data_IF_389949283965
#
_entry.id   IF_389949283965
#
_cell.length_a   1.000
_cell.length_b   1.000
_cell.length_c   1.000
_cell.angle_alpha   90.00
_cell.angle_beta   90.00
_cell.angle_gamma   90.00
#
_symmetry.space_group_name_H-M   'P 1'
#
loop_
_entity.id
_entity.type
_entity.pdbx_description
1 polymer ?
#
# COMPACT_ATOMS: atom_id res chain seq x y z
N UNK A 1 26.44 -7.99 33.21
CA UNK A 1 26.84 -6.28 32.34
C UNK A 1 26.34 -6.84 30.66
N UNK A 2 25.56 -6.24 30.31
CA UNK A 2 24.97 -6.18 28.55
C UNK A 2 26.07 -5.58 27.77
N UNK A 3 27.62 -5.82 27.29
CA UNK A 3 27.78 -5.48 26.04
C UNK A 3 27.19 -4.39 25.05
N UNK A 4 27.20 -2.89 25.27
CA UNK A 4 26.02 -1.84 24.69
C UNK A 4 27.20 -1.99 23.11
N UNK A 5 26.51 -2.86 22.48
CA UNK A 5 26.39 -2.77 20.73
C UNK A 5 25.40 -2.61 20.38
N UNK A 6 25.11 -0.85 20.17
CA UNK A 6 24.06 -0.51 19.77
C UNK A 6 23.43 -0.91 18.03
N UNK A 7 23.04 -2.25 17.80
CA UNK A 7 22.79 -2.71 16.45
C UNK A 7 21.24 -1.84 16.01
N UNK A 8 22.22 -0.75 14.83
CA UNK A 8 21.44 -0.16 14.30
C UNK A 8 21.35 -0.77 12.93
N UNK A 9 20.15 -1.52 12.75
CA UNK A 9 19.61 -2.44 11.56
C UNK A 9 18.77 -1.84 11.08
N UNK A 10 19.51 -1.51 9.74
CA UNK A 10 18.62 -0.70 8.70
C UNK A 10 17.99 -1.22 7.50
N UNK A 11 17.17 -1.23 7.07
CA UNK A 11 16.38 -1.78 6.17
C UNK A 11 15.63 -1.08 5.34
N UNK A 12 15.71 -1.63 4.23
CA UNK A 12 14.80 -1.18 2.94
C UNK A 12 13.16 -0.84 2.61
N UNK A 13 12.78 -2.07 3.84
CA UNK A 13 11.37 -2.48 4.03
C UNK A 13 10.22 -2.72 4.71
N UNK A 14 9.13 -2.51 5.25
CA UNK A 14 8.69 -3.32 6.29
C UNK A 14 9.12 -4.23 7.62
N UNK A 15 9.04 -3.96 8.58
CA UNK A 15 9.35 -5.10 9.54
C UNK A 15 8.25 -5.96 10.48
N UNK A 16 8.46 -7.10 9.98
CA UNK A 16 7.89 -8.03 11.32
C UNK A 16 8.51 -8.97 11.92
N UNK A 17 8.77 -8.28 13.18
CA UNK A 17 9.29 -8.78 13.71
C UNK A 17 8.64 -10.13 14.69
N UNK A 18 9.20 -11.34 14.60
CA UNK A 18 8.94 -12.92 14.98
C UNK A 18 8.50 -12.63 16.19
N UNK A 19 7.48 -13.75 17.04
CA UNK A 19 7.07 -13.33 18.20
C UNK A 19 8.24 -13.92 19.46
N UNK A 20 8.81 -13.78 19.47
CA UNK A 20 9.99 -14.33 20.53
C UNK A 20 10.18 -13.16 22.21
N UNK A 21 9.59 -12.28 21.94
CA UNK A 21 9.65 -10.82 22.91
C UNK A 21 8.76 -10.01 22.45
N UNK A 22 7.69 -9.59 23.71
CA UNK A 22 6.46 -8.68 23.49
C UNK A 22 7.29 -7.20 22.94
N UNK A 23 8.24 -6.59 24.04
CA UNK A 23 8.88 -5.53 23.65
C UNK A 23 9.46 -5.09 22.21
N UNK A 24 9.90 -6.51 21.68
CA UNK A 24 10.16 -6.28 20.37
C UNK A 24 8.97 -6.04 18.94
N UNK A 25 7.70 -6.02 19.44
CA UNK A 25 6.38 -6.03 18.87
C UNK A 25 6.22 -4.04 18.18
N UNK A 26 6.93 -3.12 19.08
CA UNK A 26 7.01 -1.90 18.26
C UNK A 26 7.87 -1.66 17.34
N UNK A 27 8.71 -2.53 16.80
CA UNK A 27 9.38 -2.48 15.45
C UNK A 27 8.35 -3.19 14.06
N UNK A 28 7.24 -3.37 14.27
CA UNK A 28 6.55 -3.86 13.55
C UNK A 28 6.13 -2.76 12.06
N UNK A 29 5.86 -2.84 11.26
CA UNK A 29 5.53 -1.71 10.13
C UNK A 29 6.44 -0.72 10.04
N UNK A 30 7.52 -0.94 10.65
CA UNK A 30 8.90 0.11 10.86
C UNK A 30 9.69 -0.64 9.71
N UNK A 31 10.03 0.61 8.99
CA UNK A 31 11.29 1.04 8.30
C UNK A 31 12.40 0.81 9.12
N UNK A 32 12.57 1.28 10.06
CA UNK A 32 13.81 1.40 11.32
C UNK A 32 13.27 1.55 12.60
N UNK A 33 13.86 0.51 13.06
CA UNK A 33 13.93 0.33 14.97
C UNK A 33 14.83 0.15 15.51
N UNK A 34 15.08 0.72 16.83
CA UNK A 34 16.08 0.83 17.66
C UNK A 34 15.46 0.01 19.55
N UNK A 35 15.92 -1.26 19.53
CA UNK A 35 15.93 -1.92 20.66
C UNK A 35 17.48 -1.69 21.41
N UNK A 36 16.92 -1.45 22.66
CA UNK A 36 18.07 -1.52 23.71
C UNK A 36 18.22 -2.52 24.50
N UNK A 37 19.37 -3.70 24.13
CA UNK A 37 19.54 -4.51 25.12
C UNK A 37 19.91 -4.25 26.35
N UNK A 38 19.01 -3.56 26.98
CA UNK A 38 19.40 -3.65 28.72
C UNK A 38 18.12 -5.02 29.76
N UNK A 39 18.52 -4.57 31.06
CA UNK A 39 17.86 -5.20 31.62
C UNK A 39 16.80 -4.62 32.55
N UNK A 40 16.60 -3.33 32.16
CA UNK A 40 15.63 -2.17 32.01
C UNK A 40 13.85 -2.75 31.07
N UNK A 41 14.72 -2.91 29.95
CA UNK A 41 14.16 -3.37 28.90
C UNK A 41 13.31 -4.73 28.78
N UNK A 42 14.71 -5.69 29.19
CA UNK A 42 14.63 -7.26 29.04
C UNK A 42 15.10 -7.24 30.24
N UNK A 43 13.92 -7.73 31.23
CA UNK A 43 14.55 -8.16 32.80
C UNK A 43 15.64 -9.06 32.63
N UNK A 44 16.24 -8.96 33.96
CA UNK A 44 17.79 -9.86 34.01
C UNK A 44 17.37 -11.61 33.99
N UNK A 45 17.81 -12.32 33.46
CA UNK A 45 17.05 -13.37 33.41
C UNK A 45 18.53 -14.36 34.05
N UNK A 46 19.68 -13.55 34.13
CA UNK A 46 20.71 -14.15 34.49
C UNK A 46 21.40 -13.07 35.29
N UNK A 47 21.53 -13.15 36.49
CA UNK A 47 22.74 -12.54 37.24
C UNK A 47 23.92 -13.08 37.25
N UNK A 48 24.58 -11.46 37.05
CA UNK A 48 26.15 -11.98 36.61
C UNK A 48 26.99 -12.08 35.76
N UNK A 49 26.20 -13.01 34.72
CA UNK A 49 26.39 -13.01 33.05
C UNK A 49 26.23 -12.45 32.19
N UNK A 50 26.99 -12.34 31.13
CA UNK A 50 27.13 -11.53 30.11
C UNK A 50 26.13 -11.78 29.21
N UNK A 51 24.98 -10.78 28.79
CA UNK A 51 23.89 -11.13 28.13
C UNK A 51 24.12 -10.36 26.79
N UNK A 52 23.41 -11.17 25.39
CA UNK A 52 23.12 -10.18 24.39
C UNK A 52 21.63 -10.31 23.93
N UNK A 53 21.27 -9.85 22.72
CA UNK A 53 19.82 -9.79 22.05
C UNK A 53 20.16 -10.36 20.99
N UNK A 54 19.28 -11.76 20.42
CA UNK A 54 19.14 -12.23 19.20
C UNK A 54 17.67 -11.15 18.90
N UNK A 55 17.48 -11.24 17.61
CA UNK A 55 16.43 -10.76 16.90
C UNK A 55 16.15 -11.12 15.58
N UNK A 56 14.98 -11.95 15.13
CA UNK A 56 14.71 -12.96 14.02
C UNK A 56 13.27 -11.53 13.46
N UNK A 57 14.00 -11.07 12.40
CA UNK A 57 12.54 -10.46 11.70
C UNK A 57 12.44 -10.93 10.07
N UNK A 58 11.49 -10.48 9.19
CA UNK A 58 10.96 -10.82 8.06
C UNK A 58 10.57 -9.13 7.79
N UNK A 59 11.64 -8.85 6.24
CA UNK A 59 10.72 -7.92 5.69
C UNK A 59 9.60 -8.40 4.46
N UNK A 60 8.17 -7.93 5.15
CA UNK A 60 7.13 -7.77 4.06
C UNK A 60 6.90 -6.60 2.91
N UNK A 61 6.35 -6.80 1.95
CA UNK A 61 5.75 -5.75 0.49
C UNK A 61 4.55 -5.48 1.53
N UNK A 62 4.12 -4.38 1.70
CA UNK A 62 2.27 -4.51 2.18
C UNK A 62 1.67 -4.56 0.90
N UNK A 63 0.44 -5.28 0.93
CA UNK A 63 -0.17 -6.09 -0.30
C UNK A 63 -0.30 -4.88 -0.72
N UNK A 64 -0.01 -4.94 -2.01
CA UNK A 64 -0.62 -3.91 -3.21
C UNK A 64 -1.92 -4.11 -3.56
N UNK A 65 -2.97 -3.67 -3.36
CA UNK A 65 -4.15 -4.07 -3.74
C UNK A 65 -4.31 -3.01 -4.69
N UNK A 66 -5.75 -3.58 -5.26
CA UNK A 66 -6.86 -3.18 -6.36
C UNK A 66 -8.32 -2.81 -5.89
N UNK A 67 -7.91 -1.68 -6.51
CA UNK A 67 -10.02 -1.43 -6.65
C UNK A 67 -9.83 -0.82 -7.88
N UNK A 68 -11.11 -1.62 -8.52
CA UNK A 68 -12.01 -1.03 -9.79
C UNK A 68 -13.38 -0.58 -10.09
N UNK A 69 -13.50 0.29 -10.87
CA UNK A 69 -15.05 0.90 -10.96
C UNK A 69 -15.26 0.84 -12.28
N UNK A 70 -16.47 0.84 -12.43
CA UNK A 70 -16.94 0.86 -14.12
C UNK A 70 -16.91 2.50 -15.02
N UNK A 71 -17.19 2.70 -15.95
CA UNK A 71 -17.65 3.96 -16.16
C UNK A 71 -19.38 4.94 -15.26
N UNK A 72 -19.29 5.54 -15.28
CA UNK A 72 -20.13 6.48 -14.31
C UNK A 72 -20.02 6.16 -13.28
N UNK A 73 -18.80 5.36 -12.53
CA UNK A 73 -19.10 5.32 -11.65
C UNK A 73 -17.58 6.02 -10.88
N UNK A 74 -17.06 5.89 -9.19
CA UNK A 74 -16.08 6.05 -8.55
C UNK A 74 -15.51 4.64 -7.96
N UNK A 75 -13.92 4.76 -8.10
CA UNK A 75 -13.39 3.92 -6.52
C UNK A 75 -13.26 4.90 -5.41
N UNK A 76 -13.83 4.31 -4.68
CA UNK A 76 -13.36 4.74 -2.90
C UNK A 76 -12.66 3.61 -2.34
N UNK A 77 -11.88 4.33 -2.16
CA UNK A 77 -10.28 3.91 -1.51
C UNK A 77 -10.21 4.28 -0.13
N UNK A 78 -10.39 3.42 0.77
CA UNK A 78 -9.83 3.46 2.49
C UNK A 78 -9.04 2.80 2.95
N UNK A 79 -8.41 3.23 3.48
CA UNK A 79 -7.33 2.23 4.50
C UNK A 79 -7.96 2.14 6.32
N UNK A 80 -7.10 1.15 7.06
CA UNK A 80 -7.27 1.42 8.26
C UNK A 80 -7.25 2.51 9.27
N UNK A 81 -7.53 2.47 10.25
CA UNK A 81 -7.10 3.32 11.19
C UNK A 81 -5.74 3.25 11.78
N UNK A 82 -5.36 4.64 11.64
CA UNK A 82 -3.71 5.48 11.50
C UNK A 82 -2.81 5.06 10.31
N UNK A 83 -3.29 4.54 9.56
CA UNK A 83 -2.77 4.12 7.96
C UNK A 83 -3.23 5.77 6.64
N UNK A 84 -2.18 5.92 5.51
CA UNK A 84 -2.55 6.33 4.56
C UNK A 84 -2.68 5.54 3.75
N UNK A 85 -3.54 6.41 2.64
CA UNK A 85 -3.42 5.72 1.18
C UNK A 85 -1.77 6.28 0.60
N UNK A 86 -0.96 5.45 -0.20
CA UNK A 86 -0.50 5.77 -0.94
C UNK A 86 -0.98 4.89 -2.45
N UNK A 87 -1.00 6.14 -3.66
CA UNK A 87 -1.66 5.35 -4.62
C UNK A 87 0.40 4.92 -5.45
N UNK A 88 0.29 3.40 -6.23
CA UNK A 88 1.24 3.35 -7.01
C UNK A 88 0.85 3.04 -7.91
N UNK A 89 -0.14 3.33 -9.02
CA UNK A 89 -0.60 2.85 -10.05
C UNK A 89 -2.21 3.46 -10.61
N UNK A 90 -2.52 4.00 -11.38
CA UNK A 90 -4.30 4.17 -11.91
C UNK A 90 -3.92 4.12 -13.32
N UNK A 91 -5.36 3.22 -13.82
CA UNK A 91 -5.63 3.42 -15.49
C UNK A 91 -6.76 3.12 -15.81
N UNK A 92 -7.18 3.75 -17.19
CA UNK A 92 -8.67 3.83 -17.54
C UNK A 92 -8.91 3.46 -18.88
N UNK A 93 -9.43 2.27 -18.96
CA UNK A 93 -9.78 2.46 -20.41
C UNK A 93 -10.49 1.04 -20.37
N UNK A 94 -10.39 -0.05 -21.07
CA UNK A 94 -10.94 -1.60 -21.57
C UNK A 94 -10.08 -2.47 -21.80
N UNK A 95 -8.85 -2.69 -20.89
CA UNK A 95 -7.82 -3.58 -20.88
C UNK A 95 -8.36 -5.01 -20.19
N UNK A 96 -9.38 -5.59 -19.11
CA UNK A 96 -9.31 -6.28 -19.06
C UNK A 96 -10.87 -7.15 -19.60
N UNK A 97 -10.82 -8.06 -19.54
CA UNK A 97 -11.70 -8.82 -19.64
C UNK A 97 -13.27 -9.46 -18.62
N UNK A 98 -12.58 -9.20 -17.37
CA UNK A 98 -13.09 -9.81 -16.13
C UNK A 98 -13.65 -8.71 -15.44
N UNK A 99 -13.35 -7.64 -15.97
CA UNK A 99 -13.91 -5.98 -14.89
C UNK A 99 -14.69 -5.62 -15.53
N UNK A 100 -15.57 -5.01 -15.06
CA UNK A 100 -17.22 -4.43 -15.43
C UNK A 100 -17.81 -5.10 -17.03
N UNK A 101 -17.95 -6.87 -16.46
CA UNK A 101 -18.11 -7.14 -17.49
C UNK A 101 -20.33 -7.53 -17.80
N UNK A 102 -20.79 -7.24 -18.44
CA UNK A 102 -22.44 -7.10 -18.54
C UNK A 102 -22.51 -7.36 -20.02
N UNK A 103 -23.79 -8.36 -19.88
CA UNK A 103 -24.86 -8.49 -21.01
C UNK A 103 -25.03 -7.34 -21.49
N UNK A 104 -24.67 -6.13 -21.18
CA UNK A 104 -25.60 -4.72 -22.03
C UNK A 104 -23.98 -4.53 -22.90
N UNK A 105 -23.04 -4.27 -22.47
CA UNK A 105 -21.95 -4.04 -23.09
C UNK A 105 -20.61 -4.94 -23.13
N UNK A 106 -21.00 -5.34 -24.34
CA UNK A 106 -20.08 -6.04 -25.22
C UNK A 106 -18.60 -5.69 -25.26
N UNK A 107 -17.63 -6.65 -24.48
CA UNK A 107 -16.45 -6.43 -25.34
C UNK A 107 -16.16 -6.20 -27.11
N UNK A 108 -15.97 -5.32 -26.68
CA UNK A 108 -15.39 -5.22 -28.57
C UNK A 108 -14.03 -4.57 -29.03
N UNK A 109 -13.16 -4.49 -27.78
CA UNK A 109 -11.43 -4.41 -27.23
C UNK A 109 -11.30 -4.35 -26.16
N UNK A 110 -9.67 -4.95 -26.49
CA UNK A 110 -8.84 -4.51 -24.96
C UNK A 110 -7.69 -3.85 -25.23
N UNK A 111 -7.71 -2.60 -26.05
CA UNK A 111 -6.91 -2.37 -26.52
C UNK A 111 -6.56 -0.60 -26.05
N UNK A 112 -8.40 -0.23 -25.58
CA UNK A 112 -8.40 0.92 -25.02
C UNK A 112 -7.55 1.00 -23.93
N UNK A 113 -6.78 2.27 -23.66
CA UNK A 113 -6.30 2.85 -22.46
C UNK A 113 -5.84 4.14 -22.97
N UNK A 114 -6.62 5.12 -21.64
CA UNK A 114 -5.81 6.60 -21.54
C UNK A 114 -4.20 6.71 -21.33
N UNK A 115 -3.70 8.15 -21.17
CA UNK A 115 -2.14 7.86 -20.79
C UNK A 115 -2.03 7.39 -19.39
N UNK A 116 -1.57 6.41 -18.55
CA UNK A 116 -1.55 6.03 -17.78
C UNK A 116 -0.93 6.74 -16.67
N UNK A 117 0.24 7.74 -17.16
CA UNK A 117 0.99 8.74 -16.01
C UNK A 117 -0.06 9.68 -15.98
N UNK A 118 -1.21 10.50 -16.67
CA UNK A 118 -1.91 11.06 -15.89
C UNK A 118 -3.10 10.99 -15.49
N UNK A 119 -3.27 9.48 -15.47
CA UNK A 119 -4.66 8.78 -14.41
C UNK A 119 -3.61 8.70 -13.97
N UNK A 120 -2.53 8.31 -13.16
CA UNK A 120 -2.30 7.96 -12.33
C UNK A 120 -1.82 9.26 -11.17
N UNK A 121 -1.09 10.61 -12.14
CA UNK A 121 -1.28 11.97 -11.47
C UNK A 121 -2.81 12.54 -10.88
N UNK A 122 -3.81 11.87 -11.46
CA UNK A 122 -5.50 12.33 -11.17
C UNK A 122 -5.62 11.91 -9.36
N UNK A 123 -5.04 10.42 -9.63
CA UNK A 123 -5.21 9.11 -8.46
C UNK A 123 -4.50 9.96 -7.34
N UNK A 124 -3.30 9.95 -7.52
CA UNK A 124 -2.53 10.56 -6.36
C UNK A 124 -2.76 11.86 -5.68
N UNK A 125 -3.14 12.85 -6.48
CA UNK A 125 -3.51 14.18 -6.60
C UNK A 125 -4.89 14.09 -5.17
N UNK A 126 -6.02 13.25 -5.92
CA UNK A 126 -7.02 13.23 -4.90
C UNK A 126 -6.84 12.31 -3.92
N UNK A 127 -6.00 11.22 -3.49
CA UNK A 127 -5.84 10.16 -2.67
C UNK A 127 -4.43 10.39 -1.99
N UNK A 128 -3.17 10.05 -1.91
CA UNK A 128 -2.24 10.27 -1.35
C UNK A 128 -2.15 11.18 -0.56
N UNK A 129 -1.85 10.23 0.43
CA UNK A 129 -1.22 10.89 2.18
C UNK A 129 -3.25 11.00 2.73
N UNK A 130 -3.82 10.65 2.14
CA UNK A 130 -5.69 10.63 3.06
C UNK A 130 -5.76 9.20 3.33
N UNK A 131 -6.27 8.93 4.05
CA UNK A 131 -6.91 7.83 4.80
C UNK A 131 -8.06 7.77 4.05
N UNK A 132 -8.99 8.30 3.46
CA UNK A 132 -9.92 7.56 2.60
C UNK A 132 -10.14 8.83 1.25
N UNK A 133 -10.23 8.27 0.17
CA UNK A 133 -10.75 9.17 -0.87
C UNK A 133 -12.23 8.58 -1.80
N UNK A 134 -11.79 9.37 -3.07
CA UNK A 134 -12.50 8.76 -4.09
C UNK A 134 -12.47 9.44 -5.62
N UNK A 135 -11.83 8.94 -6.27
CA UNK A 135 -11.78 8.85 -7.41
C UNK A 135 -12.83 8.73 -9.13
N UNK A 136 -13.74 9.57 -9.01
CA UNK A 136 -14.88 9.69 -10.42
C UNK A 136 -14.26 9.40 -11.88
N UNK A 137 -14.95 8.43 -12.59
CA UNK A 137 -14.49 8.36 -13.90
C UNK A 137 -14.89 9.46 -14.73
N UNK A 138 -16.06 10.34 -14.08
CA UNK A 138 -16.43 11.32 -14.90
C UNK A 138 -16.21 12.55 -14.69
N UNK A 139 -16.36 12.92 -13.56
CA UNK A 139 -15.63 14.30 -12.91
C UNK A 139 -14.19 14.60 -12.89
N UNK A 140 -13.05 13.26 -12.61
CA UNK A 140 -12.06 13.97 -12.62
C UNK A 140 -11.60 12.99 -13.49
N UNK A 141 -11.57 11.72 -14.15
CA UNK A 141 -10.40 11.44 -15.35
C UNK A 141 -11.00 11.75 -16.34
N UNK A 142 -12.36 11.72 -17.20
CA UNK A 142 -13.00 12.12 -18.46
C UNK A 142 -12.97 13.57 -18.46
N UNK A 143 -13.30 14.33 -17.62
CA UNK A 143 -13.14 15.54 -17.87
C UNK A 143 -11.26 16.22 -17.91
N UNK A 144 -10.50 15.63 -17.21
CA UNK A 144 -8.94 15.98 -17.49
C UNK A 144 -8.35 15.47 -18.40
N UNK A 145 -8.81 14.02 -18.98
CA UNK A 145 -7.93 13.52 -19.96
C UNK A 145 -9.21 13.52 -21.80
N UNK A 146 -10.01 13.27 -21.15
CA UNK A 146 -11.17 12.70 -22.15
C UNK A 146 -11.32 11.53 -22.37
N UNK A 147 -12.47 10.93 -23.02
CA UNK A 147 -12.70 9.62 -23.08
C UNK A 147 -11.48 9.04 -24.28
N UNK A 148 -10.92 8.09 -23.89
CA UNK A 148 -9.89 7.35 -24.77
C UNK A 148 -10.71 6.78 -25.97
N UNK A 149 -11.83 6.01 -25.90
CA UNK A 149 -12.01 5.17 -26.71
C UNK A 149 -13.96 5.26 -26.42
N UNK A 150 -14.55 6.04 -27.36
CA UNK A 150 -15.98 6.31 -27.44
C UNK A 150 -16.42 5.02 -27.95
N UNK A 151 -17.85 5.23 -27.13
CA UNK A 151 -18.85 4.06 -27.27
C UNK A 151 -18.50 2.45 -26.47
N UNK A 152 -16.88 2.68 -25.91
CA UNK A 152 -16.57 0.88 -25.30
C UNK A 152 -16.94 1.40 -23.90
N UNK A 153 -17.25 0.90 -23.26
CA UNK A 153 -17.41 0.82 -21.70
C UNK A 153 -16.55 0.40 -21.09
N UNK A 154 -16.05 1.24 -20.06
CA UNK A 154 -13.98 1.37 -19.48
C UNK A 154 -14.58 1.43 -18.29
N UNK A 155 -13.52 0.95 -17.51
CA UNK A 155 -13.52 0.60 -16.19
C UNK A 155 -11.92 1.60 -15.61
N UNK A 156 -12.03 2.15 -14.60
CA UNK A 156 -10.71 2.85 -13.76
C UNK A 156 -10.07 1.56 -12.59
N UNK A 157 -9.02 1.18 -13.05
CA UNK A 157 -8.48 0.62 -11.83
C UNK A 157 -7.34 1.58 -11.32
N UNK A 158 -7.62 1.50 -9.80
CA UNK A 158 -6.62 2.24 -9.28
C UNK A 158 -5.69 0.80 -7.72
N UNK A 159 -4.36 1.16 -8.40
CA UNK A 159 -3.45 0.54 -7.58
C UNK A 159 -2.69 1.00 -6.09
N UNK A 160 -3.09 0.61 -4.77
CA UNK A 160 -2.24 1.12 -4.10
C UNK A 160 -1.93 0.79 -2.68
N UNK A 161 -1.48 1.36 -2.06
CA UNK A 161 -0.99 0.89 -0.76
C UNK A 161 -1.30 1.34 0.74
N UNK A 162 -1.65 1.04 1.59
CA UNK A 162 -1.73 1.24 3.26
C UNK A 162 -0.51 1.13 3.91
N UNK A 163 -0.17 2.48 3.80
CA UNK A 163 1.26 2.41 4.74
C UNK A 163 1.39 3.53 5.86
#
# INVERSE_FOLDING_TARGET
MFTDREHLVRFNQMIKALPIHHHIIRCNLKQTCTVRANNGVFTDPCLNTYKYLRVSYMCFEEPLRTVSACDQYGVRIACPQGEIIKVNSAEYGRTKHNVCNSPVHKITTLTCQADPGRITEIAVNKCDGKQSCEVHTIHDVVASVGDPCFGVFKHLDVNYLCI
#
